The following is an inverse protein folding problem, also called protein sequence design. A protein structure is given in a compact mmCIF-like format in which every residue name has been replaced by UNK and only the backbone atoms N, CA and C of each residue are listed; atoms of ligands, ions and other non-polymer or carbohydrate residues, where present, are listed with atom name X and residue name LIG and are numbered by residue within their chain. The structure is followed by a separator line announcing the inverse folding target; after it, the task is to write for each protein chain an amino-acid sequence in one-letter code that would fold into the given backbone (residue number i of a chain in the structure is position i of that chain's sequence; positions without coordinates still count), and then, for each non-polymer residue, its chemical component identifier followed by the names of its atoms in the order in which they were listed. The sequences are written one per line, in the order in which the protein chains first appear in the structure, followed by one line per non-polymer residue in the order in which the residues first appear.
data_IF_208048065296
#
_entry.id   IF_208048065296
#
_cell.length_a   1.000
_cell.length_b   1.000
_cell.length_c   1.000
_cell.angle_alpha   90.00
_cell.angle_beta   90.00
_cell.angle_gamma   90.00
#
_symmetry.space_group_name_H-M   'P 1'
#
loop_
_entity.id
_entity.type
_entity.pdbx_description
1 polymer ?
#
# COMPACT_ATOMS: atom_id res chain seq x y z
N UNK A 1 36.97 -32.23 34.85
CA UNK A 1 35.81 -32.86 34.42
C UNK A 1 34.06 -31.73 33.95
N UNK A 2 33.85 -31.75 35.52
CA UNK A 2 32.63 -30.96 35.98
C UNK A 2 32.30 -29.46 34.60
N UNK A 3 33.48 -29.08 34.94
CA UNK A 3 33.74 -27.73 34.56
C UNK A 3 33.64 -27.71 32.51
N UNK A 4 34.42 -28.77 31.60
CA UNK A 4 34.74 -28.78 30.77
C UNK A 4 33.17 -29.68 30.21
N UNK A 5 32.65 -30.62 31.27
CA UNK A 5 31.65 -31.20 30.49
C UNK A 5 30.46 -29.66 30.18
N UNK A 6 30.52 -28.38 31.15
CA UNK A 6 29.41 -27.63 31.50
C UNK A 6 30.10 -26.18 30.35
N UNK A 7 31.39 -26.44 29.68
CA UNK A 7 31.59 -25.52 28.69
C UNK A 7 31.56 -26.51 27.39
N UNK A 8 31.48 -27.51 27.13
CA UNK A 8 30.76 -28.39 26.22
C UNK A 8 29.41 -28.31 25.83
N UNK A 9 28.74 -28.44 26.85
CA UNK A 9 27.20 -28.35 26.71
C UNK A 9 26.71 -26.79 26.38
N UNK A 10 27.69 -25.79 26.42
CA UNK A 10 27.57 -24.13 26.34
C UNK A 10 27.59 -24.22 24.78
N UNK A 11 28.58 -24.69 24.34
CA UNK A 11 28.81 -24.66 22.53
C UNK A 11 28.47 -25.87 21.99
N UNK A 12 27.70 -26.64 22.60
CA UNK A 12 26.59 -27.54 21.95
C UNK A 12 25.25 -26.45 21.68
N UNK A 13 25.28 -25.96 22.68
CA UNK A 13 23.94 -25.70 22.83
C UNK A 13 23.50 -23.98 21.79
N UNK A 14 24.73 -23.28 21.78
CA UNK A 14 25.34 -22.21 20.71
C UNK A 14 25.31 -22.70 19.41
N UNK A 15 25.65 -23.95 19.07
CA UNK A 15 25.32 -24.27 17.70
C UNK A 15 24.71 -24.44 17.44
N UNK A 16 23.60 -25.27 18.16
CA UNK A 16 21.91 -25.94 17.72
C UNK A 16 21.55 -24.33 17.63
N UNK A 17 21.41 -23.77 18.31
CA UNK A 17 21.03 -21.76 18.31
C UNK A 17 21.03 -21.83 17.19
N UNK A 18 22.26 -21.36 16.25
CA UNK A 18 22.88 -21.02 15.45
C UNK A 18 22.33 -21.83 14.17
N UNK A 19 22.51 -22.71 14.32
CA UNK A 19 21.65 -23.75 12.67
C UNK A 19 20.18 -23.58 12.95
N UNK A 20 19.28 -23.20 13.94
CA UNK A 20 18.28 -22.91 14.03
C UNK A 20 17.57 -21.49 13.54
N UNK A 21 18.72 -20.46 14.07
CA UNK A 21 18.40 -19.09 13.24
C UNK A 21 18.13 -19.45 11.60
N UNK A 22 19.42 -19.58 11.07
CA UNK A 22 20.17 -19.96 9.75
C UNK A 22 18.55 -20.62 8.95
N UNK A 23 18.13 -21.74 9.38
CA UNK A 23 17.10 -22.14 8.65
C UNK A 23 15.44 -21.34 8.69
N UNK A 24 15.29 -20.52 10.04
CA UNK A 24 14.38 -19.37 10.24
C UNK A 24 14.78 -18.24 9.43
N UNK A 25 15.84 -18.14 8.85
CA UNK A 25 16.08 -16.69 7.77
C UNK A 25 15.86 -17.32 6.94
N UNK A 26 16.83 -18.39 6.04
CA UNK A 26 16.09 -19.15 4.96
C UNK A 26 14.38 -19.10 4.45
N UNK A 27 14.06 -19.61 5.66
CA UNK A 27 12.35 -19.85 5.09
C UNK A 27 11.75 -18.81 4.97
N UNK A 28 12.40 -17.68 6.11
CA UNK A 28 11.53 -15.96 6.07
C UNK A 28 11.94 -15.28 4.63
N UNK A 29 13.32 -15.91 4.05
CA UNK A 29 13.10 -15.61 2.26
C UNK A 29 12.65 -16.12 1.30
N UNK A 30 12.62 -17.36 1.51
CA UNK A 30 11.37 -18.09 0.78
C UNK A 30 10.17 -17.58 0.76
N UNK A 31 9.37 -17.71 2.10
CA UNK A 31 8.27 -16.89 1.87
C UNK A 31 8.41 -15.69 1.49
N UNK A 32 9.15 -14.82 1.61
CA UNK A 32 8.88 -13.28 0.98
C UNK A 32 8.91 -13.51 -0.60
N UNK A 33 10.35 -14.28 -0.97
CA UNK A 33 9.81 -14.81 -2.15
C UNK A 33 8.86 -15.35 -3.19
N UNK A 34 8.12 -16.36 -2.50
CA UNK A 34 6.66 -16.63 -2.73
C UNK A 34 5.85 -15.66 -2.89
N UNK A 35 5.76 -14.90 -1.82
CA UNK A 35 4.51 -14.06 -1.45
C UNK A 35 4.67 -12.35 -2.80
N UNK A 36 6.14 -12.25 -3.10
CA UNK A 36 6.15 -11.28 -4.39
C UNK A 36 5.97 -12.15 -5.41
N UNK A 37 5.89 -13.39 -5.67
CA UNK A 37 6.02 -14.04 -7.44
C UNK A 37 4.38 -13.99 -7.04
N UNK A 38 3.79 -14.44 -6.03
CA UNK A 38 2.24 -14.53 -6.31
C UNK A 38 1.44 -12.92 -6.53
N UNK A 39 2.02 -12.32 -5.76
CA UNK A 39 1.86 -10.77 -5.93
C UNK A 39 1.99 -10.05 -7.54
N UNK A 40 3.13 -10.50 -8.24
CA UNK A 40 3.47 -10.20 -9.71
C UNK A 40 2.35 -11.50 -10.22
N UNK A 41 1.86 -12.18 -10.09
CA UNK A 41 0.91 -13.14 -10.61
C UNK A 41 -0.84 -12.82 -10.54
N UNK A 42 -0.83 -11.25 -9.37
CA UNK A 42 -2.45 -11.00 -9.08
C UNK A 42 -3.10 -11.75 -8.56
N UNK A 43 -2.71 -12.97 -7.71
CA UNK A 43 -2.97 -13.80 -6.76
C UNK A 43 -2.91 -12.72 -5.26
N UNK A 44 -3.40 -12.07 -4.92
CA UNK A 44 -3.27 -11.33 -4.18
C UNK A 44 -3.75 -11.87 -2.80
N UNK A 45 -5.02 -12.25 -2.44
CA UNK A 45 -5.91 -13.57 -1.39
C UNK A 45 -4.34 -14.47 -1.08
N UNK A 46 -3.60 -15.05 -2.07
CA UNK A 46 -2.69 -16.14 -1.88
C UNK A 46 -1.01 -15.23 -0.96
N UNK A 47 -1.19 -14.47 -1.80
CA UNK A 47 0.04 -13.00 -1.23
C UNK A 47 0.07 -12.84 0.12
N UNK A 48 -1.29 -12.92 0.36
CA UNK A 48 -1.11 -12.16 2.09
C UNK A 48 -1.15 -13.07 2.88
N UNK A 49 -1.99 -14.26 2.72
CA UNK A 49 -1.60 -15.61 3.41
C UNK A 49 -0.19 -15.78 3.73
N UNK A 50 0.83 -15.97 2.22
CA UNK A 50 2.05 -16.30 2.59
C UNK A 50 2.64 -14.92 3.21
N UNK A 51 2.31 -13.78 3.12
CA UNK A 51 2.88 -13.04 4.14
C UNK A 51 2.60 -12.38 5.35
N UNK A 52 1.28 -13.69 6.10
CA UNK A 52 1.19 -13.76 7.26
C UNK A 52 2.19 -14.94 7.14
N UNK A 53 2.63 -15.83 7.04
CA UNK A 53 3.06 -16.63 7.21
C UNK A 53 4.60 -15.97 7.44
N UNK A 54 5.37 -15.60 6.75
CA UNK A 54 6.61 -14.95 6.85
C UNK A 54 6.48 -14.12 7.34
N UNK A 55 5.51 -13.50 8.19
CA UNK A 55 5.79 -12.63 9.26
C UNK A 55 5.45 -13.25 10.97
N UNK A 56 5.25 -14.49 10.87
CA UNK A 56 5.57 -15.29 11.86
C UNK A 56 6.84 -16.19 12.10
N UNK A 57 6.99 -15.97 10.88
CA UNK A 57 8.88 -16.31 11.33
C UNK A 57 9.48 -15.63 11.25
N UNK A 58 9.44 -14.37 10.48
CA UNK A 58 10.40 -13.54 11.22
C UNK A 58 10.18 -13.01 12.86
N UNK A 59 8.94 -12.93 13.20
CA UNK A 59 8.81 -12.72 14.13
C UNK A 59 9.97 -13.23 15.54
N UNK A 60 9.56 -14.55 14.94
CA UNK A 60 10.24 -15.92 15.84
C UNK A 60 11.92 -16.03 15.76
N UNK A 61 12.05 -15.64 14.68
CA UNK A 61 13.66 -15.69 14.22
C UNK A 61 14.75 -14.60 14.60
N UNK A 62 13.85 -13.30 14.28
CA UNK A 62 14.26 -11.84 14.31
C UNK A 62 13.85 -10.88 15.81
N UNK A 63 12.89 -11.60 16.79
CA UNK A 63 12.22 -10.68 17.22
C UNK A 63 11.59 -9.67 16.56
N UNK A 64 9.94 -9.45 17.54
CA UNK A 64 9.54 -8.48 17.25
C UNK A 64 9.66 -7.11 17.08
N UNK A 65 10.84 -6.43 17.69
CA UNK A 65 11.15 -5.20 17.54
C UNK A 65 12.63 -5.26 16.22
N UNK A 66 12.71 -6.69 15.10
CA UNK A 66 13.99 -6.22 14.88
C UNK A 66 13.62 -5.55 13.37
N UNK A 67 14.60 -4.50 13.01
CA UNK A 67 14.46 -4.12 11.40
C UNK A 67 13.58 -4.86 10.54
N UNK A 68 13.93 -6.22 10.74
CA UNK A 68 13.09 -7.61 9.05
C UNK A 68 12.13 -7.34 9.71
N UNK A 69 11.61 -7.63 10.90
CA UNK A 69 9.91 -7.35 10.93
C UNK A 69 9.19 -6.50 10.70
N UNK A 70 9.92 -4.94 11.00
CA UNK A 70 9.61 -3.49 10.75
C UNK A 70 9.65 -2.85 10.05
N UNK A 71 10.58 -3.87 8.97
CA UNK A 71 10.69 -3.04 7.30
C UNK A 71 9.91 -3.95 6.12
N UNK A 72 8.90 -3.66 6.16
CA UNK A 72 7.96 -3.56 5.14
C UNK A 72 7.91 -2.86 4.05
N UNK A 73 8.69 -1.65 4.34
CA UNK A 73 8.44 -0.17 3.75
C UNK A 73 9.62 0.54 3.07
N UNK A 74 10.61 0.43 3.74
CA UNK A 74 11.82 1.67 4.14
C UNK A 74 12.66 1.65 3.01
N UNK A 75 12.81 0.89 2.22
CA UNK A 75 13.29 0.90 0.59
C UNK A 75 12.18 1.32 -0.09
N UNK A 76 11.26 1.50 -0.26
CA UNK A 76 10.29 1.97 -0.97
C UNK A 76 9.90 3.44 -0.59
N UNK A 77 10.21 3.13 0.75
CA UNK A 77 9.79 4.94 1.24
C UNK A 77 10.48 6.02 0.50
N UNK A 78 11.40 5.95 0.28
CA UNK A 78 12.72 7.08 -0.21
C UNK A 78 11.77 7.04 -1.82
N UNK A 79 11.54 5.85 -2.20
CA UNK A 79 11.16 5.52 -3.58
C UNK A 79 9.82 6.66 -4.03
N UNK A 80 9.15 6.33 -2.63
CA UNK A 80 7.40 6.57 -3.18
C UNK A 80 7.55 8.57 -3.00
N UNK A 81 8.07 8.83 -1.38
CA UNK A 81 8.45 10.22 -1.65
C UNK A 81 9.10 10.99 -2.47
N UNK A 82 10.12 10.64 -3.29
CA UNK A 82 11.01 11.06 -4.67
C UNK A 82 9.65 11.05 -5.80
N UNK A 83 9.06 9.70 -5.75
CA UNK A 83 8.28 9.79 -6.66
C UNK A 83 6.90 10.89 -7.05
N UNK A 84 6.40 10.94 -5.62
CA UNK A 84 5.54 11.89 -5.45
C UNK A 84 5.53 13.27 -5.20
N UNK A 85 6.76 13.80 -4.78
CA UNK A 85 7.36 14.87 -4.74
C UNK A 85 7.77 15.28 -6.18
N UNK A 86 8.25 14.71 -7.04
CA UNK A 86 8.62 14.40 -8.12
C UNK A 86 7.14 14.18 -9.64
N UNK A 87 6.32 13.80 -9.09
CA UNK A 87 5.30 14.22 -9.92
C UNK A 87 4.75 15.29 -9.64
N UNK A 88 4.55 15.69 -8.32
CA UNK A 88 4.46 17.58 -8.33
C UNK A 88 5.01 18.29 -9.08
N UNK A 89 6.71 17.82 -8.84
CA UNK A 89 7.11 19.43 -9.82
C UNK A 89 6.93 18.91 -11.16
N UNK A 90 6.92 17.98 -11.75
CA UNK A 90 6.47 17.60 -12.80
C UNK A 90 5.00 18.17 -13.52
N UNK A 91 4.40 18.23 -12.65
CA UNK A 91 3.18 18.71 -12.24
C UNK A 91 2.98 20.19 -12.61
N UNK A 92 3.65 21.42 -12.38
CA UNK A 92 4.33 22.70 -12.84
C UNK A 92 4.99 22.96 -14.12
N UNK A 93 5.59 22.10 -14.73
CA UNK A 93 5.98 22.16 -16.14
C UNK A 93 5.10 21.65 -17.13
N UNK A 94 3.95 21.29 -16.65
CA UNK A 94 2.47 20.89 -17.62
C UNK A 94 1.90 22.61 -17.89
N UNK A 95 2.57 23.02 -18.94
CA UNK A 95 2.02 24.47 -18.87
C UNK A 95 0.94 24.45 -20.14
N UNK A 96 -0.09 23.01 -20.45
CA UNK A 96 -1.32 22.89 -21.21
C UNK A 96 -2.57 22.42 -20.02
N UNK A 97 -3.11 23.70 -19.62
CA UNK A 97 -4.27 23.23 -19.09
C UNK A 97 -5.46 21.95 -19.58
N UNK A 98 -5.36 21.04 -19.69
CA UNK A 98 -6.75 20.24 -20.21
C UNK A 98 -7.91 20.78 -20.14
N UNK A 99 -8.40 20.97 -21.28
CA UNK A 99 -9.57 20.56 -21.07
C UNK A 99 -10.80 19.99 -20.22
N UNK A 100 -11.78 20.55 -19.44
CA UNK A 100 -12.28 20.21 -18.42
C UNK A 100 -13.39 18.90 -19.22
N UNK A 101 -13.50 17.89 -18.34
CA UNK A 101 -14.48 16.38 -18.89
C UNK A 101 -16.13 17.74 -18.61
N UNK A 102 -16.93 16.71 -19.52
CA UNK A 102 -18.23 17.37 -19.62
C UNK A 102 -18.91 17.09 -18.57
N UNK A 103 -20.20 17.35 -18.04
CA UNK A 103 -21.13 16.70 -17.41
C UNK A 103 -21.39 15.63 -17.33
N UNK A 104 -21.93 15.17 -18.32
CA UNK A 104 -21.68 13.52 -18.26
C UNK A 104 -20.60 12.56 -18.19
N UNK A 105 -19.50 13.24 -18.69
CA UNK A 105 -18.32 12.60 -18.33
C UNK A 105 -17.96 12.77 -17.12
N UNK A 106 -17.87 13.52 -16.80
CA UNK A 106 -17.93 13.73 -14.89
C UNK A 106 -18.85 12.97 -14.05
N UNK A 107 -19.82 12.81 -14.46
CA UNK A 107 -20.87 12.07 -13.77
C UNK A 107 -21.12 10.59 -14.04
N UNK A 108 -20.34 10.00 -14.78
CA UNK A 108 -19.42 8.67 -15.08
C UNK A 108 -18.57 8.37 -14.31
N UNK A 109 -18.21 9.25 -14.41
CA UNK A 109 -16.35 8.93 -13.70
C UNK A 109 -16.59 9.21 -12.41
N UNK A 110 -17.64 10.16 -11.46
CA UNK A 110 -17.76 10.21 -10.09
C UNK A 110 -18.89 8.95 -9.40
N UNK A 111 -19.67 8.00 -10.30
CA UNK A 111 -20.51 6.80 -10.11
C UNK A 111 -18.62 5.69 -9.81
N UNK A 112 -17.96 6.12 -10.72
CA UNK A 112 -16.08 5.14 -10.61
C UNK A 112 -15.25 5.74 -9.28
N UNK A 113 -15.25 6.63 -9.07
CA UNK A 113 -14.46 7.37 -7.98
C UNK A 113 -15.19 6.97 -6.84
N UNK A 114 -16.53 7.15 -6.75
CA UNK A 114 -17.36 6.85 -5.24
C UNK A 114 -16.99 5.31 -4.74
N UNK A 115 -17.18 4.45 -5.79
CA UNK A 115 -16.44 2.89 -5.44
C UNK A 115 -15.41 2.94 -5.19
N UNK A 116 -14.04 3.41 -6.01
CA UNK A 116 -13.01 3.13 -5.58
C UNK A 116 -12.10 3.90 -4.36
N UNK A 117 -13.18 4.15 -3.87
CA UNK A 117 -12.82 4.93 -2.62
C UNK A 117 -13.17 3.97 -1.38
N UNK A 118 -14.40 3.08 -1.54
CA UNK A 118 -14.54 1.89 -0.99
C UNK A 118 -14.43 0.50 -1.15
N UNK A 119 -14.48 -0.35 -2.15
CA UNK A 119 -14.84 -1.19 -2.61
C UNK A 119 -13.69 -1.50 -4.01
N UNK A 120 -13.44 -2.54 -4.39
CA UNK A 120 -12.60 -3.31 -5.48
C UNK A 120 -13.19 -2.49 -6.69
N UNK A 121 -12.59 -2.29 -7.66
CA UNK A 121 -12.75 -1.85 -8.80
C UNK A 121 -13.10 -3.11 -9.80
N UNK A 122 -14.25 -3.95 -10.74
CA UNK A 122 -14.46 -4.47 -11.50
C UNK A 122 -14.10 -4.15 -13.01
N UNK A 123 -14.35 -5.28 -13.85
CA UNK A 123 -14.10 -4.58 -15.17
C UNK A 123 -15.32 -4.02 -15.96
N UNK A 124 -16.69 -3.50 -15.33
CA UNK A 124 -17.53 -2.93 -15.75
C UNK A 124 -17.23 -1.57 -15.61
N UNK A 125 -16.43 -1.04 -14.08
CA UNK A 125 -16.21 -0.35 -13.94
C UNK A 125 -15.27 0.82 -14.36
N UNK A 126 -13.87 0.07 -14.53
CA UNK A 126 -12.93 0.16 -15.31
C UNK A 126 -13.46 0.21 -17.43
N UNK A 127 -14.28 -0.27 -17.43
CA UNK A 127 -14.87 -0.20 -18.70
C UNK A 127 -15.48 1.37 -18.64
N UNK A 128 -16.40 1.39 -17.77
CA UNK A 128 -17.12 3.16 -18.07
C UNK A 128 -15.17 4.14 -18.16
N UNK A 129 -14.60 3.68 -17.28
CA UNK A 129 -13.52 5.23 -17.45
C UNK A 129 -12.73 5.17 -19.13
N UNK A 130 -12.85 3.63 -19.52
CA UNK A 130 -11.88 3.44 -20.67
C UNK A 130 -12.89 4.52 -22.07
N UNK A 131 -14.76 4.31 -21.72
CA UNK A 131 -15.60 4.89 -22.95
C UNK A 131 -15.53 6.18 -22.09
N UNK A 132 -15.44 6.92 -20.83
CA UNK A 132 -15.32 8.07 -21.07
C UNK A 132 -13.74 8.60 -21.67
N UNK A 133 -12.93 7.90 -21.32
CA UNK A 133 -11.80 8.50 -22.01
C UNK A 133 -11.76 8.89 -23.73
N UNK A 134 -12.12 7.70 -24.35
CA UNK A 134 -12.46 7.68 -25.76
C UNK A 134 -13.51 8.72 -26.32
N UNK A 135 -14.72 9.58 -25.30
CA UNK A 135 -14.98 10.70 -25.68
C UNK A 135 -14.73 11.88 -25.55
N UNK A 136 -13.71 11.55 -24.46
CA UNK A 136 -12.91 13.01 -23.75
C UNK A 136 -11.83 13.18 -25.51
N UNK A 137 -11.28 12.02 -25.47
CA UNK A 137 -10.00 12.24 -27.18
C UNK A 137 -10.75 12.59 -27.94
N UNK A 138 -11.90 11.87 -27.87
CA UNK A 138 -12.84 12.06 -29.46
C UNK A 138 -13.10 13.74 -29.47
N UNK A 139 -13.33 14.29 -28.47
CA UNK A 139 -13.85 15.72 -28.32
C UNK A 139 -12.69 16.62 -28.63
N UNK A 140 -11.65 16.26 -27.76
CA UNK A 140 -10.69 17.25 -27.72
C UNK A 140 -9.38 17.21 -28.45
N UNK A 141 -9.13 15.85 -29.12
CA UNK A 141 -7.89 15.53 -29.73
C UNK A 141 -6.72 14.84 -28.41
N UNK A 142 -7.12 14.65 -27.19
CA UNK A 142 -5.92 14.70 -26.42
C UNK A 142 -6.22 13.13 -25.42
N UNK A 143 -4.94 13.01 -25.51
CA UNK A 143 -4.71 11.69 -25.30
C UNK A 143 -4.31 11.96 -23.63
N UNK A 144 -4.78 11.44 -22.93
CA UNK A 144 -4.56 11.42 -20.97
C UNK A 144 -3.08 10.05 -21.40
N UNK A 145 -2.18 11.18 -20.73
CA UNK A 145 -0.52 10.41 -20.70
C UNK A 145 -0.67 9.51 -18.87
N UNK A 146 0.40 9.18 -18.91
CA UNK A 146 0.45 8.34 -17.02
C UNK A 146 0.72 9.60 -16.40
N UNK A 147 1.52 10.41 -16.91
CA UNK A 147 1.87 11.57 -15.98
C UNK A 147 0.49 12.60 -15.44
N UNK A 148 -0.17 12.49 -16.54
CA UNK A 148 -1.62 13.51 -16.00
C UNK A 148 -2.60 12.51 -15.34
N UNK A 149 -2.42 11.28 -15.69
CA UNK A 149 -3.21 10.56 -14.70
C UNK A 149 -3.23 10.34 -13.31
N UNK A 150 -1.59 9.99 -13.44
CA UNK A 150 -1.60 10.18 -12.18
C UNK A 150 -1.74 11.68 -11.45
N UNK A 151 -1.35 12.70 -11.64
CA UNK A 151 -1.85 14.15 -11.31
C UNK A 151 -3.38 14.10 -10.98
N UNK A 152 -4.02 13.68 -11.96
CA UNK A 152 -5.44 13.19 -11.68
C UNK A 152 -5.50 12.53 -10.68
N UNK A 153 -4.96 11.40 -10.09
CA UNK A 153 -5.32 10.67 -9.08
C UNK A 153 -4.21 10.81 -7.97
N UNK A 154 -3.63 11.98 -7.52
CA UNK A 154 -2.52 12.91 -6.39
C UNK A 154 -3.29 12.66 -5.36
N UNK A 155 -4.33 13.49 -5.37
CA UNK A 155 -5.07 13.83 -3.45
C UNK A 155 -5.24 11.78 -3.21
N UNK A 156 -5.56 11.12 -4.05
CA UNK A 156 -6.01 9.78 -3.77
C UNK A 156 -5.26 9.09 -3.54
N UNK A 157 -3.97 9.19 -4.24
CA UNK A 157 -2.66 9.01 -3.76
C UNK A 157 -1.88 9.22 -2.58
N UNK A 158 -2.24 10.06 -2.18
CA UNK A 158 -1.89 11.03 -0.55
C UNK A 158 -2.67 10.17 0.51
N UNK A 159 -3.81 10.05 0.02
CA UNK A 159 -5.23 9.40 1.08
C UNK A 159 -4.76 7.96 1.38
N UNK A 160 -4.61 6.98 0.70
CA UNK A 160 -4.52 5.62 0.69
C UNK A 160 -3.16 6.04 1.44
N UNK A 161 -1.95 6.58 0.61
CA UNK A 161 -0.43 6.25 1.77
C UNK A 161 -0.48 6.81 3.22
N UNK A 162 -1.60 7.75 3.79
CA UNK A 162 -2.08 8.09 4.98
C UNK A 162 -2.60 7.04 5.60
N UNK A 163 -3.69 6.37 4.81
CA UNK A 163 -4.32 5.51 5.72
C UNK A 163 -3.52 4.38 6.00
N UNK A 164 -3.12 3.61 5.21
CA UNK A 164 -1.93 2.62 4.88
C UNK A 164 -1.21 3.15 6.15
N UNK A 165 -0.35 3.91 6.00
CA UNK A 165 0.49 4.23 7.19
C UNK A 165 -0.21 4.51 8.30
N UNK A 166 -0.77 5.21 8.56
CA UNK A 166 -1.60 4.90 10.12
C UNK A 166 -1.78 3.60 10.78
N UNK A 167 -2.90 2.81 9.69
CA UNK A 167 -2.76 1.38 9.94
C UNK A 167 -1.78 0.78 10.86
N UNK A 168 -0.20 0.67 9.69
CA UNK A 168 1.05 0.58 10.24
C UNK A 168 1.34 0.78 11.64
N UNK A 169 1.07 2.29 11.72
CA UNK A 169 1.96 3.04 13.36
C UNK A 169 0.56 2.55 13.90
N UNK A 170 -0.75 2.21 14.15
CA UNK A 170 -1.48 1.36 14.94
C UNK A 170 -1.19 0.20 15.26
N UNK A 171 -0.77 -0.73 14.23
CA UNK A 171 -0.57 -2.51 14.56
C UNK A 171 0.77 -2.47 14.92
N UNK A 172 1.96 -1.32 15.12
CA UNK A 172 3.53 -1.38 15.98
C UNK A 172 3.00 -0.73 17.03
N UNK A 173 2.00 0.00 17.67
CA UNK A 173 1.63 0.57 18.47
C UNK A 173 0.98 -0.70 19.46
N UNK A 174 0.10 -0.99 18.50
CA UNK A 174 -0.83 -2.03 19.41
C UNK A 174 0.06 -3.47 19.93
N UNK A 175 0.85 -3.69 18.80
CA UNK A 175 1.95 -4.68 19.05
C UNK A 175 2.92 -4.76 20.34
N UNK A 176 3.67 -3.83 20.24
CA UNK A 176 4.87 -3.39 21.26
C UNK A 176 4.22 -2.79 22.59
N UNK A 177 3.22 -2.10 22.24
CA UNK A 177 2.57 -1.70 23.54
C UNK A 177 3.20 -0.56 24.30
N UNK A 178 3.70 0.30 22.85
CA UNK A 178 4.46 1.72 23.08
C UNK A 178 3.90 2.15 21.44
N UNK A 179 3.46 3.81 22.12
CA UNK A 179 3.29 4.62 20.38
C UNK A 179 4.43 4.41 19.68
N UNK A 180 3.74 4.83 18.32
CA UNK A 180 4.76 4.23 17.29
C UNK A 180 4.04 5.52 16.30
N UNK A 181 5.14 6.43 16.07
CA UNK A 181 4.71 7.24 14.63
C UNK A 181 5.91 7.71 13.85
N UNK A 182 5.77 6.98 12.82
CA UNK A 182 7.20 7.25 11.89
C UNK A 182 6.70 8.57 11.14
N UNK A 183 8.14 9.35 10.37
CA UNK A 183 8.46 10.23 9.67
C UNK A 183 7.56 10.64 8.76
N UNK A 184 7.06 9.50 7.74
CA UNK A 184 6.31 8.96 6.90
C UNK A 184 4.73 9.90 7.26
N UNK A 185 4.04 9.35 8.47
CA UNK A 185 3.05 9.38 8.40
C UNK A 185 2.91 11.07 8.90
N UNK A 186 4.35 11.97 9.88
CA UNK A 186 4.04 13.08 10.21
C UNK A 186 4.38 13.61 8.53
N UNK A 187 5.11 13.34 7.75
CA UNK A 187 4.88 13.86 6.30
C UNK A 187 3.26 14.02 5.49
N UNK A 188 2.89 12.43 5.78
CA UNK A 188 1.85 12.30 4.44
C UNK A 188 1.00 13.20 5.60
N UNK A 189 1.06 13.68 7.02
CA UNK A 189 -0.19 13.98 7.57
C UNK A 189 -0.16 16.07 7.19
N UNK A 190 0.74 16.24 6.74
CA UNK A 190 1.19 17.91 6.79
C UNK A 190 0.84 18.09 5.26
N UNK A 191 1.19 16.71 4.28
CA UNK A 191 0.48 16.77 3.10
C UNK A 191 -0.97 16.80 2.94
N UNK A 192 -1.84 16.03 3.51
CA UNK A 192 -3.25 15.76 3.64
C UNK A 192 -3.62 17.39 4.48
N UNK A 193 -3.48 18.02 5.52
CA UNK A 193 -3.79 19.21 5.70
C UNK A 193 -3.30 20.34 4.17
N UNK A 194 -2.10 20.63 3.54
CA UNK A 194 -2.18 21.54 2.94
C UNK A 194 -2.75 21.47 1.70
N UNK A 195 -3.66 19.82 1.42
CA UNK A 195 -4.73 19.81 0.49
C UNK A 195 -6.09 19.67 0.98
N UNK A 196 -6.10 20.05 2.01
CA UNK A 196 -7.55 20.43 2.58
C UNK A 196 -8.52 18.78 2.39
N UNK A 197 -7.83 17.84 2.04
CA UNK A 197 -8.35 16.55 1.89
C UNK A 197 -8.53 15.92 3.39
N UNK A 198 -8.49 16.00 4.49
CA UNK A 198 -9.05 15.50 5.98
C UNK A 198 -9.21 16.97 6.50
N UNK A 199 -10.42 16.75 7.85
CA UNK A 199 -10.48 18.10 8.65
C UNK A 199 -9.13 17.62 9.25
N UNK A 200 -8.33 18.79 10.26
CA UNK A 200 -7.76 18.76 11.08
C UNK A 200 -8.19 18.18 12.40
N UNK A 201 -9.19 18.04 12.72
CA UNK A 201 -9.89 16.80 14.01
C UNK A 201 -9.70 15.60 13.65
N UNK A 202 -10.16 15.53 12.24
CA UNK A 202 -9.75 14.16 11.86
C UNK A 202 -8.15 13.42 12.33
N UNK A 203 -7.05 14.04 11.55
CA UNK A 203 -5.81 14.23 11.67
C UNK A 203 -5.51 13.75 12.91
N UNK A 204 -5.85 14.74 13.66
CA UNK A 204 -5.66 14.98 15.58
C UNK A 204 -5.94 13.94 16.09
N UNK A 205 -7.32 13.42 15.94
CA UNK A 205 -8.25 12.15 16.10
C UNK A 205 -7.11 10.89 16.41
N UNK A 206 -6.95 10.75 14.79
CA UNK A 206 -6.07 9.58 14.31
C UNK A 206 -4.98 9.50 15.01
N UNK A 207 -3.93 10.62 15.14
CA UNK A 207 -2.97 10.49 16.00
C UNK A 207 -2.69 10.39 17.76
N UNK A 208 -3.85 11.19 17.91
CA UNK A 208 -4.40 10.52 19.57
C UNK A 208 -4.60 8.88 19.77
N UNK A 209 -5.16 8.18 18.79
CA UNK A 209 -5.53 6.86 18.42
C UNK A 209 -4.23 6.23 18.62
N UNK A 210 -3.29 6.51 17.82
CA UNK A 210 -2.09 5.50 18.42
C UNK A 210 -1.43 5.24 19.81
N UNK A 211 -1.73 6.36 20.54
CA UNK A 211 -1.38 6.27 22.13
C UNK A 211 -2.75 5.10 22.71
N UNK A 212 -4.12 5.34 22.46
CA UNK A 212 -4.96 4.56 22.49
C UNK A 212 -5.05 3.04 22.08
N UNK A 213 -4.23 2.85 21.20
CA UNK A 213 -3.79 1.54 20.36
C UNK A 213 -2.93 0.93 21.18
N UNK A 214 -1.90 1.74 21.35
CA UNK A 214 -0.52 1.17 22.38
C UNK A 214 -0.94 0.60 23.47
N UNK A 215 -1.91 1.40 24.37
CA UNK A 215 -2.24 1.61 26.20
C UNK A 215 -3.80 0.51 25.89
N UNK A 216 -4.18 -0.19 24.81
CA UNK A 216 -5.43 -0.36 25.04
C UNK A 216 -6.74 0.47 25.33
N UNK A 217 -6.46 1.76 25.16
CA UNK A 217 -7.89 2.44 25.79
C UNK A 217 -8.48 3.03 24.42
N UNK A 218 -9.86 3.77 24.72
CA UNK A 218 -11.02 3.44 23.92
C UNK A 218 -10.34 4.73 22.74
N UNK A 219 -10.74 4.97 21.79
CA UNK A 219 -10.31 5.48 20.74
C UNK A 219 -11.93 6.71 20.29
N UNK A 220 -11.08 7.58 19.87
CA UNK A 220 -11.59 9.06 19.75
C UNK A 220 -11.87 9.35 18.40
N UNK A 221 -13.10 9.77 17.91
CA UNK A 221 -13.59 10.39 16.78
C UNK A 221 -13.11 11.80 16.40
N UNK A 222 -12.99 12.33 15.37
CA UNK A 222 -12.91 13.53 14.79
C UNK A 222 -14.62 14.67 15.33
N UNK A 223 -15.27 13.69 16.06
CA UNK A 223 -16.78 14.60 16.43
C UNK A 223 -16.18 14.57 17.94
N UNK A 224 -15.14 13.74 18.44
CA UNK A 224 -14.86 13.68 19.99
C UNK A 224 -16.00 11.87 20.75
N UNK A 225 -16.30 11.76 19.98
CA UNK A 225 -17.17 10.50 20.37
C UNK A 225 -16.41 9.19 20.28
N UNK A 226 -16.53 8.60 21.29
CA UNK A 226 -15.64 7.51 22.23
C UNK A 226 -16.54 6.21 21.50
N UNK A 227 -15.26 5.51 21.16
CA UNK A 227 -15.48 3.93 20.70
C UNK A 227 -14.63 2.74 21.46
N UNK A 228 -14.81 1.79 21.28
CA UNK A 228 -14.02 0.77 22.09
C UNK A 228 -12.55 0.46 21.19
N UNK A 229 -11.35 0.72 22.58
CA UNK A 229 -10.57 0.04 22.28
C UNK A 229 -10.24 -0.66 20.56
N UNK A 230 -9.31 -0.19 19.53
CA UNK A 230 -8.71 -1.27 18.72
C UNK A 230 -8.37 -2.35 18.77
N UNK A 231 -8.87 -3.37 18.51
CA UNK A 231 -8.63 -4.67 18.10
C UNK A 231 -7.65 -4.64 17.35
N UNK A 232 -6.76 -6.23 16.97
CA UNK A 232 -5.81 -6.22 15.68
C UNK A 232 -6.57 -6.62 14.32
N UNK A 233 -7.83 -6.71 14.23
CA UNK A 233 -8.83 -6.80 13.18
C UNK A 233 -9.59 -5.59 13.16
N UNK A 234 -9.55 -5.02 13.83
CA UNK A 234 -9.63 -3.30 13.37
C UNK A 234 -8.58 -2.79 12.46
N UNK A 235 -7.31 -2.65 12.95
CA UNK A 235 -6.08 -2.39 12.67
C UNK A 235 -5.75 -3.33 11.01
N UNK A 236 -5.91 -4.55 11.00
CA UNK A 236 -5.99 -4.85 9.70
C UNK A 236 -7.25 -4.35 8.85
N UNK A 237 -7.94 -4.35 9.10
CA UNK A 237 -8.93 -4.01 7.90
C UNK A 237 -8.42 -2.14 7.47
N UNK A 238 -8.39 -1.42 8.58
CA UNK A 238 -7.37 0.17 7.79
C UNK A 238 -6.88 -0.14 6.88
N UNK A 239 -5.53 -1.40 7.27
CA UNK A 239 -4.50 -1.14 6.27
C UNK A 239 -5.07 -2.18 4.81
N UNK A 240 -6.26 -3.58 5.08
CA UNK A 240 -6.65 -4.10 4.10
C UNK A 240 -7.81 -2.51 2.95
N UNK A 241 -7.94 -1.56 3.42
CA UNK A 241 -8.95 -0.77 3.08
C UNK A 241 -7.88 0.02 2.07
N UNK A 242 -6.84 0.39 2.83
CA UNK A 242 -5.87 1.15 2.09
C UNK A 242 -5.18 0.35 0.98
N UNK A 243 -4.95 -0.95 1.20
CA UNK A 243 -4.52 -1.59 -0.53
C UNK A 243 -5.16 -1.94 -1.43
N UNK A 244 -7.04 -1.79 -1.24
CA UNK A 244 -7.99 -1.75 -2.25
C UNK A 244 -7.75 -0.59 -3.13
N UNK A 245 -7.99 0.62 -1.97
CA UNK A 245 -7.60 2.06 -2.73
C UNK A 245 -6.38 1.74 -3.51
N UNK A 246 -5.38 1.08 -3.27
CA UNK A 246 -3.82 1.30 -3.99
C UNK A 246 -4.19 0.80 -4.65
N UNK A 247 -4.52 -0.45 -5.14
CA UNK A 247 -4.78 -1.36 -6.24
C UNK A 247 -6.17 -0.57 -7.29
N UNK A 248 -7.00 0.05 -6.53
CA UNK A 248 -8.32 0.69 -8.04
C UNK A 248 -7.33 1.88 -8.25
N UNK A 249 -6.30 2.45 -7.26
CA UNK A 249 -5.71 3.26 -8.73
C UNK A 249 -4.99 2.78 -9.63
N UNK A 250 -4.24 1.89 -9.22
CA UNK A 250 -3.62 1.46 -10.53
C UNK A 250 -4.70 1.36 -11.73
N UNK A 251 -5.68 0.25 -11.63
CA UNK A 251 -6.18 -0.08 -12.42
C UNK A 251 -7.06 0.90 -13.18
N UNK A 252 -7.56 2.24 -12.41
CA UNK A 252 -7.89 3.43 -12.75
C UNK A 252 -7.14 3.84 -13.72
N UNK A 253 -5.84 4.03 -13.47
CA UNK A 253 -4.76 5.00 -14.10
C UNK A 253 -4.65 4.41 -15.14
N UNK A 254 -3.84 3.16 -15.45
CA UNK A 254 -4.45 1.95 -16.17
C UNK A 254 -5.23 2.37 -17.69
N UNK A 255 -7.02 2.21 -17.41
CA UNK A 255 -7.85 2.07 -17.91
C UNK A 255 -7.76 3.46 -18.75
N UNK A 256 -7.59 4.95 -17.65
CA UNK A 256 -7.23 5.93 -18.66
C UNK A 256 -6.68 6.59 -19.78
N UNK A 257 -5.01 5.41 -19.22
CA UNK A 257 -4.47 5.66 -20.18
C UNK A 257 -3.80 4.65 -21.10
N UNK A 258 -4.72 3.43 -21.43
CA UNK A 258 -4.91 2.93 -22.44
C UNK A 258 -6.42 2.08 -22.61
N UNK A 259 -7.39 2.75 -23.07
CA UNK A 259 -8.64 3.10 -22.98
C UNK A 259 -8.61 2.31 -24.40
N UNK A 260 -7.91 1.80 -25.07
CA UNK A 260 -8.03 1.20 -26.58
C UNK A 260 -7.73 -0.08 -26.46
N UNK A 261 -6.78 -0.68 -25.49
CA UNK A 261 -6.78 -2.03 -25.60
C UNK A 261 -7.83 -2.79 -24.58
N UNK A 262 -8.77 -3.92 -24.61
CA UNK A 262 -9.92 -4.76 -24.65
C UNK A 262 -8.63 -5.18 -23.33
N UNK A 263 -9.43 -5.89 -21.93
CA UNK A 263 -8.81 -6.51 -21.16
C UNK A 263 -7.70 -7.29 -21.53
N UNK A 264 -6.17 -7.08 -20.55
CA UNK A 264 -5.29 -8.18 -21.14
C UNK A 264 -5.66 -9.82 -20.53
N UNK A 265 -6.83 -10.08 -19.99
CA UNK A 265 -7.11 -11.59 -19.99
C UNK A 265 -7.31 -12.44 -20.89
N UNK A 266 -6.95 -12.16 -22.13
CA UNK A 266 -7.32 -12.88 -23.32
C UNK A 266 -5.98 -12.56 -24.23
N UNK A 267 -4.36 -12.53 -23.63
CA UNK A 267 -3.35 -11.86 -24.73
C UNK A 267 -2.91 -12.72 -24.20
N UNK A 268 -2.54 -13.92 -23.18
CA UNK A 268 -1.27 -14.74 -23.22
C UNK A 268 -1.51 -16.27 -23.73
N UNK A 269 -2.36 -16.44 -24.62
CA UNK A 269 -2.32 -17.72 -25.53
C UNK A 269 -1.83 -16.63 -26.95
N UNK A 270 -0.97 -16.60 -27.44
CA UNK A 270 -0.15 -16.75 -28.45
C UNK A 270 0.88 -15.82 -28.99
N UNK A 271 1.38 -15.99 -29.10
CA UNK A 271 2.74 -15.87 -30.95
C UNK A 271 3.69 -14.39 -30.62
N UNK A 272 5.17 -14.31 -30.40
CA UNK A 272 5.78 -15.39 -31.13
C UNK A 272 7.32 -14.56 -30.28
N UNK A 273 8.35 -15.20 -29.85
CA UNK A 273 9.06 -16.26 -31.33
C UNK A 273 9.64 -14.73 -32.34
N UNK A 274 10.37 -13.98 -31.63
CA UNK A 274 12.20 -13.88 -32.83
C UNK A 274 12.49 -12.78 -31.67
N UNK A 275 14.01 -13.81 -31.62
CA UNK A 275 15.06 -12.36 -31.65
C UNK A 275 16.24 -13.69 -31.23
N UNK A 276 16.81 -14.38 -32.40
CA UNK A 276 17.52 -14.88 -32.18
C UNK A 276 18.42 -15.00 -33.60
N UNK A 277 19.32 -14.27 -33.93
CA UNK A 277 19.85 -13.87 -35.21
C UNK A 277 20.78 -12.98 -35.00
N UNK A 278 22.15 -12.43 -34.80
CA UNK A 278 22.97 -11.98 -35.34
C UNK A 278 24.26 -12.10 -34.29
#
# INVERSE_FOLDING_TARGET
MKKFLKTLLFVLALSFLSTSLYAQEKLWNELNAQANSLYQQGRYKEAVNVVKDALKVAEKTFGSNHPNVAQKDESAKGKREEKLDNTLDDSDKITHKLPEYTIEEQTRLNVVKTKLMKEPLDEKDLEIVREVQKSYTKRTGILITEIQARKMMYVTEIIFSYEYELGRCYLISFDTKKPYISEELKWLRKKMESLVSASISKLDADFKNINSAANNEVCIDEYGNEHPPLTREDIFKVIENAEILKTNIEKYTFALTNYDSKSSDDTNVHKKKNDNNK
#
